data_IF_206048505814
#
_entry.id   IF_206048505814
#
_cell.length_a   1.000
_cell.length_b   1.000
_cell.length_c   1.000
_cell.angle_alpha   90.00
_cell.angle_beta   90.00
_cell.angle_gamma   90.00
#
_symmetry.space_group_name_H-M   'P 1'
#
loop_
_entity.id
_entity.type
_entity.pdbx_description
1 polymer ?
#
# COMPACT_ATOMS: atom_id res chain seq x y z
N UNK A 1 -6.98 16.20 15.31
CA UNK A 1 -6.27 14.92 15.74
C UNK A 1 -6.26 13.94 14.31
N UNK A 2 -5.62 12.98 13.96
CA UNK A 2 -6.07 12.40 13.06
C UNK A 2 -6.77 10.73 12.87
N UNK A 3 -8.00 10.97 12.68
CA UNK A 3 -8.79 9.60 13.06
C UNK A 3 -8.01 8.60 13.47
N UNK A 4 -7.83 8.39 12.05
CA UNK A 4 -6.68 7.14 11.62
C UNK A 4 -5.46 6.78 12.68
N UNK A 5 -5.04 7.70 13.20
CA UNK A 5 -3.46 7.38 14.32
C UNK A 5 -4.44 6.99 15.64
N UNK A 6 -6.14 8.11 15.66
CA UNK A 6 -6.62 7.80 17.17
C UNK A 6 -7.18 6.12 17.33
N UNK A 7 -7.41 5.59 15.97
CA UNK A 7 -8.15 3.88 15.45
C UNK A 7 -6.76 3.34 15.96
N UNK A 8 -5.85 3.51 15.72
CA UNK A 8 -4.31 2.83 15.96
C UNK A 8 -4.03 2.96 17.70
N UNK A 9 -4.15 3.42 18.52
CA UNK A 9 -4.07 3.94 19.66
C UNK A 9 -5.24 2.88 20.39
N UNK A 10 -6.55 2.91 19.70
CA UNK A 10 -7.52 1.58 20.28
C UNK A 10 -7.06 0.42 20.05
N UNK A 11 -6.71 0.28 18.87
CA UNK A 11 -5.85 -0.86 18.31
C UNK A 11 -5.18 -1.42 19.18
N UNK A 12 -4.56 -0.44 19.36
CA UNK A 12 -3.22 -0.92 20.35
C UNK A 12 -2.14 -2.14 20.30
N UNK A 13 -2.26 -3.44 20.81
CA UNK A 13 -2.14 -4.85 21.07
C UNK A 13 -2.07 -5.45 20.02
N UNK A 14 -3.30 -5.19 18.74
CA UNK A 14 -3.56 -6.03 17.62
C UNK A 14 -2.20 -6.43 17.15
N UNK A 15 -2.21 -6.88 16.11
CA UNK A 15 -1.31 -7.35 15.33
C UNK A 15 -1.71 -6.56 13.82
N UNK A 16 -1.22 -5.38 13.54
CA UNK A 16 -0.85 -4.40 12.33
C UNK A 16 -0.82 -5.49 11.30
N UNK A 17 0.53 -5.51 11.23
CA UNK A 17 1.29 -6.15 9.96
C UNK A 17 1.66 -7.32 10.22
N UNK A 18 1.72 -8.45 9.49
CA UNK A 18 3.21 -9.28 9.53
C UNK A 18 3.78 -9.37 8.33
N UNK A 19 5.39 -9.15 8.24
CA UNK A 19 5.92 -9.07 7.20
C UNK A 19 7.44 -9.98 7.59
N UNK A 20 7.73 -10.88 6.80
CA UNK A 20 8.80 -11.98 7.04
C UNK A 20 8.35 -12.40 8.03
N UNK A 21 7.36 -12.95 8.50
CA UNK A 21 7.18 -13.87 9.55
C UNK A 21 7.26 -13.27 10.96
N UNK A 22 7.40 -11.63 11.18
CA UNK A 22 7.74 -11.10 12.12
C UNK A 22 6.61 -10.44 12.28
N UNK A 23 5.69 -10.40 13.27
CA UNK A 23 4.29 -9.62 13.70
C UNK A 23 4.62 -8.23 14.45
N UNK A 24 4.20 -7.58 14.15
CA UNK A 24 3.87 -5.83 14.50
C UNK A 24 2.71 -5.48 14.82
N UNK A 25 2.47 -4.73 15.89
CA UNK A 25 1.33 -4.31 16.43
C UNK A 25 1.15 -2.78 15.93
N UNK A 26 -0.41 -2.55 16.20
CA UNK A 26 -0.53 -1.47 15.95
C UNK A 26 0.17 -0.23 16.77
N UNK A 27 0.88 -0.90 18.00
CA UNK A 27 1.64 0.21 18.79
C UNK A 27 2.79 0.15 18.37
N UNK A 28 3.46 -0.84 17.67
CA UNK A 28 4.61 -0.54 17.09
C UNK A 28 4.56 -0.16 15.78
N UNK A 29 3.52 -0.12 14.99
CA UNK A 29 3.18 0.95 14.29
C UNK A 29 3.19 2.38 14.08
N UNK A 30 2.65 2.64 15.13
CA UNK A 30 2.95 3.81 15.89
C UNK A 30 4.32 4.37 15.97
N UNK A 31 4.79 3.64 16.99
CA UNK A 31 6.05 4.10 17.41
C UNK A 31 6.91 4.16 16.53
N UNK A 32 6.75 3.32 15.20
CA UNK A 32 7.65 3.31 14.03
C UNK A 32 7.51 4.45 12.98
N UNK A 33 6.06 5.38 13.34
CA UNK A 33 5.63 6.71 12.48
C UNK A 33 6.08 7.87 13.19
N UNK A 34 6.18 7.72 14.39
CA UNK A 34 6.99 8.83 15.17
C UNK A 34 8.54 8.45 14.80
N UNK A 35 8.99 7.67 15.20
CA UNK A 35 10.49 7.73 14.92
C UNK A 35 11.03 8.51 13.25
N UNK A 36 9.67 8.15 12.17
CA UNK A 36 10.05 8.29 11.32
C UNK A 36 9.83 10.19 10.78
N UNK A 37 8.33 10.43 11.75
CA UNK A 37 8.03 11.67 11.81
C UNK A 37 9.20 12.85 12.36
N UNK A 38 10.24 12.11 13.24
CA UNK A 38 11.65 12.97 13.56
C UNK A 38 12.42 12.58 12.60
N UNK A 39 12.90 11.27 11.80
CA UNK A 39 13.61 11.72 10.96
C UNK A 39 13.47 12.89 9.59
N UNK A 40 12.26 12.97 9.27
CA UNK A 40 11.67 13.68 8.56
C UNK A 40 12.11 15.38 8.62
N UNK A 41 12.13 15.47 10.24
CA UNK A 41 12.24 16.48 10.27
C UNK A 41 13.22 17.72 10.14
N UNK A 42 13.04 18.56 9.29
CA UNK A 42 13.88 20.03 9.10
C UNK A 42 14.63 19.26 7.90
N UNK A 43 14.25 17.75 6.96
CA UNK A 43 14.89 17.43 6.27
C UNK A 43 13.97 17.14 4.99
N UNK A 44 12.39 17.19 5.27
CA UNK A 44 11.80 16.73 4.65
C UNK A 44 10.15 18.15 4.38
N UNK A 45 10.13 19.23 3.86
CA UNK A 45 9.14 20.09 4.34
C UNK A 45 7.95 19.36 3.73
N UNK A 46 6.41 20.42 3.91
CA UNK A 46 5.51 19.69 3.91
C UNK A 46 4.78 20.26 2.31
N UNK A 47 4.31 19.43 1.64
CA UNK A 47 3.92 19.50 0.53
C UNK A 47 5.04 19.14 -0.38
N UNK A 48 6.20 18.69 -0.07
CA UNK A 48 7.17 18.30 -1.13
C UNK A 48 6.62 16.75 -1.71
N UNK A 49 6.92 16.63 -3.24
CA UNK A 49 6.60 15.68 -3.97
C UNK A 49 7.72 14.36 -3.30
N UNK A 50 7.28 13.43 -2.79
CA UNK A 50 8.40 12.59 -1.94
C UNK A 50 8.41 11.22 -2.46
N UNK A 51 9.16 10.69 -3.04
CA UNK A 51 8.91 9.41 -3.73
C UNK A 51 9.54 8.49 -2.47
N UNK A 52 8.62 7.15 -2.38
CA UNK A 52 9.12 5.99 -1.33
C UNK A 52 9.75 4.89 -2.88
N UNK A 53 10.66 4.58 -2.67
CA UNK A 53 11.54 3.27 -3.47
C UNK A 53 11.63 2.13 -2.66
N UNK A 54 10.65 1.18 -3.43
CA UNK A 54 10.55 -0.31 -2.40
C UNK A 54 8.65 -0.50 -2.88
N UNK A 55 8.77 -1.84 -2.50
CA UNK A 55 7.56 -2.59 -2.41
C UNK A 55 7.32 -2.27 -1.03
N UNK A 56 5.47 -3.01 -0.20
CA UNK A 56 5.46 -3.09 0.85
C UNK A 56 6.27 -4.10 1.91
N UNK A 57 6.62 -3.16 2.81
CA UNK A 57 7.07 -3.65 3.89
C UNK A 57 6.80 -2.93 5.14
N UNK A 58 6.80 -3.46 6.13
CA UNK A 58 6.43 -2.63 7.57
C UNK A 58 7.23 -1.11 7.63
N UNK A 59 8.48 -1.12 7.29
CA UNK A 59 9.23 0.32 7.18
C UNK A 59 8.52 0.91 6.56
N UNK A 60 8.19 0.52 5.03
CA UNK A 60 7.59 1.50 4.00
C UNK A 60 6.27 1.59 4.14
N UNK A 61 5.42 1.07 4.70
CA UNK A 61 3.73 1.47 4.98
C UNK A 61 4.32 2.50 6.55
N UNK A 62 5.06 2.42 7.56
CA UNK A 62 5.00 3.21 8.47
C UNK A 62 5.42 4.86 8.01
N UNK A 63 6.51 4.76 6.92
CA UNK A 63 7.06 5.76 6.01
C UNK A 63 5.63 6.54 5.51
N UNK A 64 5.07 5.71 4.65
CA UNK A 64 3.94 6.40 4.14
C UNK A 64 2.81 6.94 5.14
N UNK A 65 2.13 6.41 6.06
CA UNK A 65 1.85 7.15 7.02
C UNK A 65 2.40 8.15 7.64
N UNK A 66 3.84 8.28 7.62
CA UNK A 66 4.29 9.66 7.92
C UNK A 66 4.49 11.12 7.50
N UNK A 67 4.86 10.46 6.06
CA UNK A 67 5.18 11.33 5.25
C UNK A 67 3.49 11.66 5.01
N UNK A 68 2.17 11.00 5.22
CA UNK A 68 0.57 11.56 4.93
C UNK A 68 0.33 12.80 6.18
N UNK A 69 1.05 12.03 7.46
CA UNK A 69 0.66 13.00 8.35
C UNK A 69 1.25 14.17 8.32
N UNK A 70 2.90 14.27 7.81
CA UNK A 70 3.52 15.65 7.41
C UNK A 70 2.87 16.01 6.20
N UNK A 71 1.79 15.90 5.44
CA UNK A 71 0.83 16.43 4.52
C UNK A 71 2.07 16.62 3.00
N UNK A 72 2.99 15.64 3.25
CA UNK A 72 3.44 16.07 1.54
C UNK A 72 2.96 14.96 0.38
N UNK A 73 3.30 15.02 -0.84
CA UNK A 73 2.55 14.24 -1.81
C UNK A 73 3.77 13.79 -2.23
N UNK A 74 2.77 11.73 -1.94
CA UNK A 74 3.68 10.91 -1.84
C UNK A 74 3.70 10.07 -3.17
N UNK A 75 4.91 9.38 -3.41
CA UNK A 75 5.11 8.83 -4.78
C UNK A 75 5.46 7.43 -4.65
N UNK A 76 4.61 5.85 -4.65
CA UNK A 76 5.08 4.88 -4.20
C UNK A 76 6.03 4.81 -5.56
N UNK A 77 7.27 3.60 -5.07
CA UNK A 77 7.84 3.22 -6.85
C UNK A 77 7.77 2.10 -6.69
N UNK A 78 7.70 0.98 -7.35
CA UNK A 78 8.07 -0.09 -7.23
C UNK A 78 8.61 -0.86 -7.61
N UNK A 79 9.28 -0.34 -8.95
CA UNK A 79 10.23 -0.82 -9.78
C UNK A 79 11.63 -0.78 -9.43
N UNK A 80 12.37 -1.99 -9.52
CA UNK A 80 13.63 -2.10 -9.37
C UNK A 80 15.17 -1.14 -10.21
N UNK A 81 13.92 -1.15 -11.65
CA UNK A 81 14.47 -0.71 -12.95
C UNK A 81 15.15 0.97 -12.96
N UNK A 82 16.49 1.55 -13.00
CA UNK A 82 16.59 2.76 -12.82
C UNK A 82 16.16 4.27 -13.69
N UNK A 83 16.29 3.53 -14.89
CA UNK A 83 15.58 4.05 -15.69
C UNK A 83 13.92 4.52 -15.70
N UNK A 84 13.22 3.50 -15.16
CA UNK A 84 11.36 3.65 -14.78
C UNK A 84 11.77 4.48 -13.42
N UNK A 85 12.71 4.28 -12.27
CA UNK A 85 12.22 4.85 -11.62
C UNK A 85 13.13 6.89 -11.65
N UNK A 86 13.97 6.49 -12.59
CA UNK A 86 14.11 7.79 -13.26
C UNK A 86 12.90 8.74 -13.76
N UNK A 87 12.32 8.00 -15.27
CA UNK A 87 11.14 8.54 -15.59
C UNK A 87 10.28 8.86 -14.67
N UNK A 88 9.72 8.63 -13.65
CA UNK A 88 8.60 8.28 -12.36
C UNK A 88 9.21 9.44 -11.77
N UNK A 89 10.67 9.60 -10.89
CA UNK A 89 10.68 10.82 -10.75
C UNK A 89 10.60 12.23 -11.24
N UNK A 90 11.07 11.97 -12.32
CA UNK A 90 10.74 12.99 -13.56
C UNK A 90 9.25 13.39 -13.47
N UNK A 91 8.41 12.33 -14.01
CA UNK A 91 7.48 13.01 -14.42
C UNK A 91 6.30 13.56 -13.09
N UNK A 92 6.45 12.86 -12.37
CA UNK A 92 6.11 13.23 -11.30
C UNK A 92 6.26 14.86 -10.16
N UNK A 93 7.54 15.15 -10.76
CA UNK A 93 7.77 16.42 -10.59
C UNK A 93 8.41 16.06 -9.05
N UNK A 94 9.19 15.13 -8.43
CA UNK A 94 9.50 14.51 -7.33
C UNK A 94 10.64 15.84 -6.27
N UNK A 95 10.32 16.41 -5.07
CA UNK A 95 11.81 16.98 -4.75
C UNK A 95 12.64 15.86 -3.92
N UNK A 96 12.24 14.93 -3.72
CA UNK A 96 13.08 13.63 -2.78
C UNK A 96 12.81 12.33 -3.30
N UNK A 97 13.94 11.76 -3.12
CA UNK A 97 13.48 10.00 -3.30
C UNK A 97 14.26 9.28 -1.88
N UNK A 98 12.93 8.19 -1.15
CA UNK A 98 13.57 8.07 0.07
C UNK A 98 13.30 6.55 -0.27
N UNK A 99 14.73 5.63 0.35
CA UNK A 99 14.40 4.55 0.52
C UNK A 99 14.86 4.13 1.70
N UNK A 100 14.01 2.67 2.23
CA UNK A 100 14.15 2.13 3.66
C UNK A 100 15.63 1.13 3.07
N UNK A 101 16.92 1.02 3.69
CA UNK A 101 17.86 -0.29 3.60
C UNK A 101 18.42 -0.21 5.25
N UNK A 102 18.53 -1.70 5.14
CA UNK A 102 18.80 -2.04 6.44
C UNK A 102 18.27 -1.45 7.77
N UNK A 103 16.73 -0.77 8.04
CA UNK A 103 16.17 -0.39 8.80
C UNK A 103 16.93 1.23 8.84
N UNK A 104 17.62 1.87 7.80
CA UNK A 104 18.03 3.07 7.57
C UNK A 104 17.26 3.84 6.75
N UNK A 105 16.54 5.25 7.16
CA UNK A 105 16.10 5.86 6.09
C UNK A 105 17.23 6.90 5.75
N UNK A 106 17.18 6.06 4.08
CA UNK A 106 18.45 7.21 3.22
C UNK A 106 17.19 8.50 2.59
N UNK A 107 17.34 9.45 2.53
CA UNK A 107 16.82 10.67 2.06
C UNK A 107 17.76 11.17 0.62
N UNK A 108 17.47 11.44 -0.70
CA UNK A 108 18.04 12.08 -1.35
C UNK A 108 17.20 13.04 -2.18
N UNK A 109 18.02 14.77 -1.89
CA UNK A 109 17.16 15.70 -2.82
C UNK A 109 17.53 15.39 -4.22
N UNK A 110 16.50 15.78 -4.99
CA UNK A 110 15.86 15.95 -6.25
C UNK A 110 16.51 17.67 -6.89
N UNK A 111 16.65 17.52 -8.15
CA UNK A 111 16.35 19.44 -9.15
C UNK A 111 15.25 19.49 -9.23
N UNK A 112 14.06 19.35 -8.91
CA UNK A 112 12.95 19.67 -9.37
C UNK A 112 12.64 21.43 -9.24
N UNK A 113 12.79 21.63 -10.67
CA UNK A 113 12.53 23.62 -10.81
C UNK A 113 10.73 23.71 -11.05
N UNK A 114 10.10 22.82 -11.77
CA UNK A 114 9.30 23.27 -12.18
C UNK A 114 7.73 22.32 -11.28
N UNK A 115 6.36 22.66 -10.61
CA UNK A 115 5.38 21.45 -10.31
C UNK A 115 4.52 22.04 -11.12
N UNK A 116 3.90 20.93 -11.02
CA UNK A 116 2.38 20.82 -12.07
C UNK A 116 1.34 21.29 -11.10
N UNK A 117 0.45 21.83 -12.09
CA UNK A 117 -0.63 22.81 -11.66
C UNK A 117 -1.53 22.05 -10.12
N UNK A 118 -1.29 20.90 -10.58
CA UNK A 118 -2.47 19.82 -9.64
C UNK A 118 -1.71 19.93 -8.62
N UNK A 119 -0.30 19.86 -8.31
CA UNK A 119 0.63 19.88 -7.15
C UNK A 119 0.20 20.89 -6.64
N UNK A 120 0.55 22.02 -7.28
CA UNK A 120 0.55 23.47 -6.34
C UNK A 120 -1.14 23.37 -5.92
N UNK A 121 -2.51 23.07 -6.41
CA UNK A 121 -3.13 23.06 -5.73
C UNK A 121 -3.74 22.76 -4.72
N UNK A 122 -2.70 20.88 -4.28
CA UNK A 122 -3.19 20.23 -3.13
C UNK A 122 -2.02 21.25 -1.94
N UNK A 123 -0.70 21.58 -2.73
CA UNK A 123 -0.34 22.32 -1.67
C UNK A 123 -0.49 23.09 -0.59
N UNK A 124 -1.55 23.98 -1.87
CA UNK A 124 -2.11 25.85 -1.33
C UNK A 124 -3.26 25.35 -0.35
N UNK A 125 -4.15 23.70 -0.83
CA UNK A 125 -5.07 23.65 0.25
C UNK A 125 -4.13 22.62 1.77
N UNK A 126 -3.34 23.20 2.25
CA UNK A 126 -2.63 21.43 2.85
C UNK A 126 -2.84 20.47 2.98
N UNK A 127 -3.22 19.89 1.61
CA UNK A 127 -3.51 18.29 1.57
C UNK A 127 -2.38 17.65 0.87
N UNK A 128 -2.45 16.48 1.80
CA UNK A 128 -1.49 15.07 0.90
C UNK A 128 -1.92 15.00 0.12
N UNK A 129 -0.72 14.48 -1.01
CA UNK A 129 -1.42 13.81 -1.67
C UNK A 129 -1.16 12.40 -2.07
N UNK A 130 -1.65 11.80 -3.34
CA UNK A 130 -0.82 10.65 -3.98
C UNK A 130 -0.78 10.84 -5.11
N UNK A 131 0.35 10.44 -5.68
CA UNK A 131 0.72 10.09 -7.38
C UNK A 131 1.01 9.00 -7.58
N UNK A 132 -0.04 8.02 -8.68
CA UNK A 132 0.53 6.88 -8.72
C UNK A 132 0.41 6.55 -10.53
N UNK A 133 0.54 5.83 -10.88
CA UNK A 133 1.23 5.42 -12.43
C UNK A 133 0.35 4.91 -13.05
N UNK A 134 -0.17 5.14 -14.35
CA UNK A 134 -0.82 4.68 -15.15
C UNK A 134 -0.18 4.18 -16.25
N UNK A 135 -0.28 2.59 -16.84
CA UNK A 135 0.56 2.19 -18.40
C UNK A 135 -0.18 3.18 -19.28
N UNK A 136 0.42 4.79 -19.67
CA UNK A 136 -0.15 4.77 -20.98
C UNK A 136 -0.06 3.85 -21.98
N UNK A 137 -0.83 4.28 -23.22
CA UNK A 137 -1.51 3.73 -24.35
C UNK A 137 0.10 4.00 -25.11
N UNK A 138 0.70 5.06 -25.06
CA UNK A 138 1.82 5.55 -25.49
C UNK A 138 3.44 4.62 -24.85
N UNK A 139 3.12 3.77 -23.94
CA UNK A 139 4.58 3.45 -23.66
C UNK A 139 5.27 4.22 -22.52
N UNK A 140 4.93 5.45 -22.17
CA UNK A 140 5.23 6.20 -21.19
C UNK A 140 3.91 6.26 -19.55
N UNK A 141 4.89 5.85 -18.39
CA UNK A 141 3.90 5.96 -17.81
C UNK A 141 3.36 7.41 -17.12
N UNK A 142 2.36 7.73 -17.07
CA UNK A 142 1.25 8.95 -17.13
C UNK A 142 0.86 8.86 -15.25
N UNK A 143 1.25 10.30 -14.78
CA UNK A 143 1.14 10.54 -13.29
C UNK A 143 -0.85 10.94 -13.39
N UNK A 144 -1.36 10.09 -12.49
CA UNK A 144 -2.53 10.23 -11.79
C UNK A 144 -2.23 11.01 -10.51
N UNK A 145 -3.00 12.22 -10.00
CA UNK A 145 -2.83 12.82 -8.69
C UNK A 145 -4.20 12.80 -8.10
N UNK A 146 -4.07 12.05 -7.25
CA UNK A 146 -5.41 12.09 -5.67
C UNK A 146 -4.75 13.11 -4.38
N UNK A 147 -6.06 12.99 -4.17
CA UNK A 147 -6.14 13.48 -2.68
C UNK A 147 -5.77 12.54 -1.54
N UNK A 148 -5.04 12.71 -0.85
CA UNK A 148 -4.78 11.14 -0.06
C UNK A 148 -5.46 11.46 1.13
N UNK A 149 -6.04 12.59 1.70
CA UNK A 149 -6.84 12.56 2.71
C UNK A 149 -7.85 12.49 2.36
N UNK A 150 -8.72 12.26 1.46
CA UNK A 150 -10.29 12.02 0.96
C UNK A 150 -10.28 10.69 0.54
N UNK A 151 -8.99 9.82 0.22
CA UNK A 151 -8.82 8.36 0.49
C UNK A 151 -8.70 7.63 1.52
N UNK A 152 -8.35 8.67 2.60
CA UNK A 152 -7.96 8.14 3.82
C UNK A 152 -9.16 8.24 4.42
N UNK A 153 -10.35 9.63 4.18
CA UNK A 153 -11.15 9.95 4.90
C UNK A 153 -12.65 9.28 4.68
N UNK A 154 -12.14 8.05 3.07
CA UNK A 154 -13.36 7.26 2.97
C UNK A 154 -13.42 5.82 3.70
N UNK A 155 -12.64 5.83 4.33
CA UNK A 155 -12.61 4.54 5.18
C UNK A 155 -13.19 4.65 7.05
N UNK A 156 -13.26 6.27 7.18
CA UNK A 156 -13.98 6.88 8.43
C UNK A 156 -14.79 6.29 9.02
N UNK A 157 -14.84 6.07 10.34
CA UNK A 157 -15.89 4.85 10.71
C UNK A 157 -16.92 3.38 10.42
N UNK A 158 -15.65 2.63 10.06
CA UNK A 158 -16.11 1.43 9.11
C UNK A 158 -15.51 0.61 10.84
N UNK A 159 -17.01 -0.02 11.04
CA UNK A 159 -16.53 -1.31 12.00
C UNK A 159 -15.42 -2.21 12.50
N UNK A 160 -15.06 -2.33 13.43
CA UNK A 160 -13.35 -3.02 13.38
C UNK A 160 -14.05 -4.38 13.32
N UNK A 161 -12.69 -5.13 12.46
CA UNK A 161 -12.84 -6.23 12.33
C UNK A 161 -11.37 -7.25 12.38
N UNK A 162 -11.63 -8.14 12.92
CA UNK A 162 -10.40 -9.17 13.55
C UNK A 162 -10.32 -9.90 12.60
N UNK A 163 -9.80 -9.95 11.63
CA UNK A 163 -9.45 -10.66 9.96
C UNK A 163 -8.09 -10.65 9.93
N UNK A 164 -7.55 -11.70 9.19
CA UNK A 164 -6.46 -11.43 8.43
C UNK A 164 -6.96 -11.45 6.72
N UNK A 165 -6.03 -10.35 6.21
CA UNK A 165 -6.03 -9.66 4.86
C UNK A 165 -4.80 -9.96 4.01
N UNK A 166 -4.94 -10.82 3.05
CA UNK A 166 -3.41 -10.43 2.10
C UNK A 166 -3.17 -9.23 1.59
N UNK A 167 -2.08 -8.47 1.67
CA UNK A 167 -2.14 -7.41 1.13
C UNK A 167 -1.47 -7.70 -0.72
N UNK A 168 -2.21 -8.36 -1.52
CA UNK A 168 -1.29 -8.60 -2.82
C UNK A 168 -1.56 -7.97 -4.42
N UNK A 169 -1.93 -6.99 -3.71
CA UNK A 169 -1.72 -6.05 -5.46
C UNK A 169 -0.22 -4.76 -4.47
N UNK A 170 0.23 -4.61 -5.44
CA UNK A 170 1.51 -3.51 -6.04
C UNK A 170 0.91 -2.01 -4.42
N UNK A 171 2.33 -2.17 -4.03
CA UNK A 171 2.47 -0.28 -3.33
C UNK A 171 1.98 0.64 -3.93
N UNK A 172 2.53 0.94 -5.34
CA UNK A 172 2.42 1.66 -6.36
C UNK A 172 0.85 1.56 -7.23
N UNK A 173 0.13 0.80 -6.55
CA UNK A 173 -1.07 0.60 -7.43
C UNK A 173 -2.72 0.93 -6.51
N UNK A 174 -3.30 1.25 -7.26
CA UNK A 174 -4.48 2.16 -6.28
C UNK A 174 -5.23 1.06 -5.64
N UNK A 175 -5.38 -0.08 -6.37
CA UNK A 175 -6.19 -1.35 -5.44
C UNK A 175 -5.12 -1.54 -4.25
N UNK A 176 -3.76 -1.87 -3.91
CA UNK A 176 -3.22 -2.05 -3.29
C UNK A 176 -3.24 -1.36 -2.14
N UNK A 177 -2.85 -0.13 -2.19
CA UNK A 177 -3.11 0.94 -1.24
C UNK A 177 -4.15 1.03 -0.46
N UNK A 178 -5.76 0.74 -1.76
CA UNK A 178 -7.34 1.19 -0.88
C UNK A 178 -7.37 0.06 -0.10
N UNK A 179 -6.51 -1.40 -0.14
CA UNK A 179 -6.55 -2.94 0.69
C UNK A 179 -5.96 -2.25 1.94
N UNK A 180 -4.54 -2.17 1.87
CA UNK A 180 -4.14 -1.58 3.35
C UNK A 180 -4.77 -0.03 3.73
N UNK A 181 -5.20 1.19 3.50
CA UNK A 181 -6.14 1.61 4.07
C UNK A 181 -7.16 0.96 4.62
N UNK A 182 -8.12 0.06 3.92
CA UNK A 182 -9.21 -0.18 4.27
C UNK A 182 -8.78 -1.55 5.67
N UNK A 183 -7.83 -2.20 5.61
CA UNK A 183 -7.03 -2.96 6.14
C UNK A 183 -7.03 -2.52 7.78
N UNK A 184 -6.22 -1.45 7.78
CA UNK A 184 -5.62 -0.35 8.96
C UNK A 184 -6.76 -0.24 9.40
N UNK A 185 -7.59 0.72 8.96
CA UNK A 185 -8.77 1.25 9.55
C UNK A 185 -9.81 0.75 10.39
N UNK A 186 -10.28 -0.68 9.90
CA UNK A 186 -10.81 -1.61 10.70
C UNK A 186 -10.21 -2.41 11.62
N UNK A 187 -8.60 -1.96 11.75
CA UNK A 187 -7.91 -2.60 12.74
C UNK A 187 -7.58 -4.29 12.66
N UNK A 188 -7.69 -4.82 11.04
CA UNK A 188 -7.50 -5.84 10.43
C UNK A 188 -6.25 -5.97 10.78
N UNK A 189 -5.19 -7.17 10.31
CA UNK A 189 -4.36 -7.68 10.37
C UNK A 189 -3.49 -7.68 8.79
N UNK A 190 -2.15 -6.73 8.28
CA UNK A 190 -2.08 -7.07 7.11
C UNK A 190 -0.92 -7.86 6.90
N UNK A 191 -1.28 -8.99 6.11
CA UNK A 191 -0.27 -9.86 5.52
C UNK A 191 0.55 -10.16 4.51
N UNK A 192 2.01 -9.66 4.76
CA UNK A 192 2.82 -9.54 3.24
C UNK A 192 3.57 -10.66 3.13
N UNK A 193 2.95 -10.93 1.47
CA UNK A 193 3.73 -12.17 1.05
C UNK A 193 5.23 -11.79 0.58
N UNK A 194 6.04 -12.66 1.00
CA UNK A 194 7.55 -12.61 0.35
C UNK A 194 7.50 -12.62 -1.29
N UNK A 195 6.72 -13.38 -1.89
CA UNK A 195 6.75 -12.93 -3.11
C UNK A 195 5.59 -13.63 -3.87
N UNK A 196 4.53 -12.99 -4.34
CA UNK A 196 3.32 -13.33 -5.26
C UNK A 196 3.22 -14.37 -6.50
N UNK A 197 3.77 -15.83 -5.85
CA UNK A 197 3.69 -16.99 -6.59
C UNK A 197 2.50 -17.56 -6.26
N UNK A 198 1.65 -18.57 -6.92
CA UNK A 198 0.39 -19.08 -6.62
C UNK A 198 1.02 -19.93 -5.65
N UNK A 199 2.23 -20.47 -5.32
CA UNK A 199 2.34 -21.65 -3.97
C UNK A 199 2.68 -20.98 -2.96
N UNK A 200 2.95 -19.88 -2.69
CA UNK A 200 2.99 -19.09 -1.60
C UNK A 200 1.98 -18.43 -1.21
N UNK A 201 1.47 -17.96 -1.97
CA UNK A 201 0.17 -17.36 -1.82
C UNK A 201 -1.01 -18.59 -1.29
N UNK A 202 -1.36 -19.47 -1.67
CA UNK A 202 -2.21 -20.52 -0.99
C UNK A 202 -1.19 -21.34 0.59
N UNK A 203 0.12 -20.83 0.92
CA UNK A 203 0.41 -21.50 1.59
C UNK A 203 0.57 -20.10 3.09
N UNK A 204 0.32 -19.27 2.54
CA UNK A 204 0.12 -18.09 3.45
C UNK A 204 -1.17 -18.08 3.74
N UNK A 205 -2.52 -18.15 2.64
CA UNK A 205 -3.98 -18.51 3.20
C UNK A 205 -4.08 -19.24 4.08
N UNK A 206 -3.83 -21.06 3.45
CA UNK A 206 -3.50 -21.93 4.77
C UNK A 206 -3.09 -21.70 6.23
N UNK A 207 -1.68 -20.53 6.10
CA UNK A 207 -1.18 -20.48 7.74
C UNK A 207 -1.66 -19.83 8.08
N UNK A 208 -2.02 -18.44 7.92
CA UNK A 208 -2.61 -17.25 8.44
C UNK A 208 -4.12 -17.00 8.20
N UNK A 209 -4.60 -17.89 7.93
CA UNK A 209 -6.14 -18.39 7.62
C UNK A 209 -6.74 -16.96 7.16
N UNK A 210 -6.42 -16.37 6.09
CA UNK A 210 -6.75 -15.26 5.32
C UNK A 210 -8.15 -15.30 4.90
N UNK A 211 -8.90 -14.33 5.34
CA UNK A 211 -10.24 -14.11 5.14
C UNK A 211 -10.82 -13.44 3.97
N UNK A 212 -9.95 -12.69 3.09
CA UNK A 212 -9.70 -11.63 1.85
C UNK A 212 -8.70 -11.52 1.50
N UNK A 213 -8.86 -12.05 -0.25
CA UNK A 213 -7.87 -11.97 -0.92
C UNK A 213 -7.99 -11.44 -2.30
N UNK A 214 -7.89 -9.99 -2.04
CA UNK A 214 -7.58 -8.75 -3.09
C UNK A 214 -6.54 -9.60 -4.51
N UNK A 215 -7.18 -9.58 -5.67
CA UNK A 215 -6.66 -10.31 -6.56
C UNK A 215 -6.94 -9.88 -7.70
N UNK A 216 -6.27 -10.36 -9.10
CA UNK A 216 -6.81 -10.29 -9.99
C UNK A 216 -7.32 -11.73 -11.37
N UNK A 217 -8.14 -11.44 -11.96
CA UNK A 217 -8.67 -13.23 -12.51
C UNK A 217 -7.07 -13.68 -12.83
N UNK A 218 -6.18 -12.80 -13.54
CA UNK A 218 -4.89 -13.51 -14.32
C UNK A 218 -4.46 -14.33 -12.90
N UNK A 219 -3.87 -13.84 -12.04
CA UNK A 219 -3.77 -14.61 -10.68
C UNK A 219 -4.84 -15.78 -10.11
N UNK A 220 -5.74 -15.52 -10.24
CA UNK A 220 -6.94 -16.93 -10.00
C UNK A 220 -6.52 -17.84 -11.09
N UNK A 221 -6.14 -17.29 -12.38
CA UNK A 221 -5.71 -18.29 -13.28
C UNK A 221 -4.67 -18.98 -13.18
N UNK A 222 -3.75 -18.31 -12.47
CA UNK A 222 -2.21 -18.97 -12.26
C UNK A 222 -2.83 -20.18 -11.09
N UNK A 223 -3.43 -20.10 -9.59
CA UNK A 223 -3.84 -20.55 -8.55
C UNK A 223 -3.90 -21.58 -9.49
N UNK A 224 -5.44 -22.02 -10.22
CA UNK A 224 -6.00 -23.18 -10.59
C UNK A 224 -4.74 -23.83 -11.66
N UNK A 225 -4.00 -23.46 -12.99
CA UNK A 225 -2.73 -23.54 -13.87
C UNK A 225 -1.81 -24.85 -12.50
N UNK A 226 -1.72 -23.76 -11.52
CA UNK A 226 -0.24 -24.19 -10.99
C UNK A 226 -1.02 -25.60 -9.96
N UNK A 227 -2.12 -25.73 -9.71
CA UNK A 227 -2.99 -26.79 -9.20
C UNK A 227 -2.40 -26.81 -6.98
N UNK A 228 -2.17 -25.45 -6.82
CA UNK A 228 -1.65 -24.81 -5.55
C UNK A 228 -2.75 -25.01 -4.84
N UNK A 229 -3.89 -24.67 -5.05
CA UNK A 229 -5.31 -24.63 -4.66
C UNK A 229 -5.54 -26.30 -4.16
N UNK A 230 -5.01 -27.31 -4.29
CA UNK A 230 -5.30 -28.56 -4.03
C UNK A 230 -4.27 -29.14 -2.65
N UNK A 231 -2.92 -28.30 -2.86
CA UNK A 231 -2.50 -28.58 -1.90
C UNK A 231 -2.22 -27.88 -0.76
N UNK A 232 -3.04 -27.00 -0.55
CA UNK A 232 -3.38 -25.93 0.85
C UNK A 232 -4.74 -25.80 1.61
N UNK A 233 -4.89 -26.11 2.53
CA UNK A 233 -6.28 -25.54 2.93
C UNK A 233 -7.01 -24.37 2.67
N UNK A 234 -7.45 -24.04 1.23
CA UNK A 234 -8.03 -22.50 1.36
C UNK A 234 -9.70 -21.99 2.21
N UNK A 235 -10.14 -22.91 2.97
CA UNK A 235 -11.30 -22.94 3.62
C UNK A 235 -11.72 -21.46 4.21
N UNK A 236 -10.49 -20.99 4.47
CA UNK A 236 -10.71 -19.57 5.41
C UNK A 236 -10.83 -18.69 4.31
N UNK A 237 -10.78 -18.58 3.14
CA UNK A 237 -11.34 -18.13 2.29
C UNK A 237 -12.56 -17.49 2.56
N UNK A 238 -13.45 -16.35 2.67
CA UNK A 238 -14.35 -15.92 2.68
C UNK A 238 -14.71 -14.64 1.35
N UNK A 239 -13.88 -13.82 0.86
CA UNK A 239 -14.52 -12.97 -0.32
C UNK A 239 -12.99 -13.09 -1.34
N UNK A 240 -12.71 -13.03 -2.51
CA UNK A 240 -11.82 -12.35 -3.43
C UNK A 240 -12.51 -11.20 -4.44
N UNK A 241 -11.46 -10.04 -3.89
CA UNK A 241 -11.80 -8.79 -4.45
C UNK A 241 -10.73 -8.16 -5.52
N UNK A 242 -11.57 -8.64 -7.12
CA UNK A 242 -11.09 -8.28 -8.19
C UNK A 242 -11.67 -6.94 -8.43
N UNK A 243 -10.57 -6.09 -9.16
CA UNK A 243 -10.72 -4.66 -9.15
C UNK A 243 -11.37 -4.83 -10.67
N UNK A 244 -11.60 -5.98 -11.96
CA UNK A 244 -12.29 -6.04 -13.00
C UNK A 244 -13.44 -6.32 -13.02
N UNK A 245 -14.66 -6.26 -11.48
CA UNK A 245 -15.32 -6.84 -11.59
C UNK A 245 -16.67 -6.07 -12.13
N UNK A 246 -16.32 -5.46 -13.07
CA UNK A 246 -17.68 -5.35 -13.99
C UNK A 246 -18.15 -5.85 -15.68
N UNK A 247 -17.12 -6.92 -15.26
CA UNK A 247 -17.54 -8.21 -16.47
C UNK A 247 -17.53 -9.07 -16.50
N UNK A 248 -17.09 -9.90 -14.96
CA UNK A 248 -17.23 -11.00 -14.77
C UNK A 248 -17.65 -11.77 -13.67
N UNK A 249 -19.23 -11.67 -13.27
CA UNK A 249 -19.86 -12.80 -12.24
C UNK A 249 -19.20 -13.38 -12.26
N UNK A 250 -19.19 -14.71 -13.41
CA UNK A 250 -19.62 -15.80 -13.04
C UNK A 250 -18.08 -16.85 -12.66
N UNK A 251 -16.79 -16.16 -12.73
CA UNK A 251 -15.31 -16.42 -12.09
C UNK A 251 -15.75 -16.20 -10.59
N UNK A 252 -16.10 -15.49 -10.32
CA UNK A 252 -16.37 -15.88 -8.24
C UNK A 252 -17.43 -16.60 -8.11
N UNK A 253 -18.06 -16.86 -8.61
CA UNK A 253 -19.09 -18.41 -8.14
C UNK A 253 -18.79 -19.64 -8.14
N UNK A 254 -17.45 -19.69 -8.77
CA UNK A 254 -16.43 -21.19 -9.52
C UNK A 254 -15.43 -21.55 -7.51
N UNK A 255 -15.09 -20.32 -6.98
CA UNK A 255 -14.05 -20.38 -5.65
C UNK A 255 -15.36 -20.01 -4.42
N UNK A 256 -16.47 -20.08 -4.60
CA UNK A 256 -17.11 -20.00 -3.66
C UNK A 256 -17.69 -21.25 -2.89
N UNK A 257 -17.52 -22.36 -4.38
CA UNK A 257 -18.19 -23.24 -3.77
C UNK A 257 -17.07 -24.60 -3.57
N UNK A 258 -15.84 -24.29 -3.11
CA UNK A 258 -14.18 -25.00 -3.00
C UNK A 258 -14.76 -25.66 -1.25
#
# INVERSE_FOLDING_TARGET
MNWLIDSFKRFDKKIAIIDNNKKYTYKDLLDKIEEYLDCLKDKVKRGEVVAILGDYSFENIALLLALYLNKNIIVPITSTKESEIKERLQEANCDKKLKVDNEKLIIENLNCKTKHQLIKNLQNKNNSGLILFSSGSTGKPKAMIHNFDNLVDYYKGKKEKNINMLVFLMFDHIGGLNTLLNILSIGATAIIPKNRNADEVCKIIQEYKIRVLPSSPTFLNLILMSKSHKKYDLSSLRMILSLYLQYQFHLCQMFVKI
#
